data_IF_636139073138
#
_entry.id   IF_636139073138
#
_cell.length_a   1.000
_cell.length_b   1.000
_cell.length_c   1.000
_cell.angle_alpha   90.00
_cell.angle_beta   90.00
_cell.angle_gamma   90.00
#
_symmetry.space_group_name_H-M   'P 1'
#
loop_
_entity.id
_entity.type
_entity.pdbx_description
1 polymer ?
#
# COMPACT_ATOMS: atom_id res chain seq x y z
N UNK A 1 -29.73 34.27 23.44
CA UNK A 1 -29.91 33.07 24.00
C UNK A 1 -30.72 32.12 24.92
N UNK A 2 -31.76 32.11 24.25
CA UNK A 2 -33.03 31.68 25.28
C UNK A 2 -32.79 30.61 26.29
N UNK A 3 -33.20 30.76 27.41
CA UNK A 3 -33.44 29.85 28.70
C UNK A 3 -33.52 28.59 28.61
N UNK A 4 -34.50 28.46 27.92
CA UNK A 4 -34.63 26.93 27.31
C UNK A 4 -33.92 25.88 26.70
N UNK A 5 -32.65 26.45 26.20
CA UNK A 5 -31.52 25.97 25.49
C UNK A 5 -30.81 24.93 26.44
N UNK A 6 -30.68 25.85 27.94
CA UNK A 6 -29.82 25.36 29.05
C UNK A 6 -30.33 24.51 29.83
N UNK A 7 -31.25 24.48 30.11
CA UNK A 7 -32.24 22.84 30.72
C UNK A 7 -32.37 21.47 29.88
N UNK A 8 -32.70 21.69 28.60
CA UNK A 8 -32.49 20.48 28.02
C UNK A 8 -30.75 19.77 27.91
N UNK A 9 -30.02 20.60 27.48
CA UNK A 9 -28.56 20.27 27.35
C UNK A 9 -28.10 19.60 28.76
N UNK A 10 -28.50 20.23 30.43
CA UNK A 10 -28.22 19.46 31.89
C UNK A 10 -29.05 17.93 31.85
N UNK A 11 -30.05 18.15 31.12
CA UNK A 11 -31.06 16.94 31.60
C UNK A 11 -30.32 15.85 30.67
N UNK A 12 -30.00 16.24 29.27
CA UNK A 12 -29.40 14.93 27.89
C UNK A 12 -28.35 14.54 28.76
N UNK A 13 -27.41 15.91 29.60
CA UNK A 13 -25.90 15.00 30.30
C UNK A 13 -26.31 14.33 31.56
N UNK A 14 -27.33 14.38 32.35
CA UNK A 14 -27.43 13.92 33.35
C UNK A 14 -27.69 12.16 32.87
N UNK A 15 -28.88 11.88 32.27
CA UNK A 15 -28.87 10.89 31.05
C UNK A 15 -28.13 10.24 30.52
N UNK A 16 -26.92 10.68 30.18
CA UNK A 16 -25.94 10.03 29.44
C UNK A 16 -24.43 9.75 30.95
N UNK A 17 -24.53 10.09 31.79
CA UNK A 17 -24.22 9.74 32.79
C UNK A 17 -24.48 8.84 33.79
N UNK A 18 -25.67 8.57 33.67
CA UNK A 18 -26.74 7.43 34.08
C UNK A 18 -26.23 5.94 33.32
N UNK A 19 -26.64 6.34 32.01
CA UNK A 19 -26.30 5.72 30.94
C UNK A 19 -25.02 4.84 30.87
N UNK A 20 -24.06 6.01 30.91
CA UNK A 20 -22.42 5.61 31.14
C UNK A 20 -22.42 5.08 32.80
N UNK A 21 -22.55 5.29 33.72
CA UNK A 21 -22.32 4.60 35.18
C UNK A 21 -22.90 3.25 35.16
N UNK A 22 -23.93 2.97 34.68
CA UNK A 22 -24.89 1.69 34.58
C UNK A 22 -24.02 0.53 33.39
N UNK A 23 -23.91 1.14 32.32
CA UNK A 23 -22.61 0.34 31.28
C UNK A 23 -21.19 -0.22 32.26
N UNK A 24 -20.92 0.67 33.03
CA UNK A 24 -19.61 0.69 33.42
C UNK A 24 -19.99 -0.26 34.71
N UNK A 25 -21.31 -0.27 35.31
CA UNK A 25 -21.77 -1.10 36.34
C UNK A 25 -21.59 -2.54 35.34
N UNK A 26 -22.33 -2.83 34.85
CA UNK A 26 -22.95 -4.01 34.09
C UNK A 26 -21.35 -4.68 33.55
N UNK A 27 -20.29 -3.90 33.07
CA UNK A 27 -19.04 -4.58 32.57
C UNK A 27 -18.36 -5.59 33.80
N UNK A 28 -18.58 -4.02 34.63
CA UNK A 28 -17.78 -5.09 36.35
C UNK A 28 -18.05 -5.95 36.69
N UNK A 29 -19.81 -5.97 36.67
CA UNK A 29 -20.60 -7.14 37.06
C UNK A 29 -20.27 -8.62 36.46
N UNK A 30 -20.17 -8.13 35.12
CA UNK A 30 -20.02 -8.97 34.27
C UNK A 30 -18.12 -9.59 34.41
N UNK A 31 -17.47 -9.21 34.34
CA UNK A 31 -16.35 -9.25 34.46
C UNK A 31 -15.86 -9.81 35.88
N UNK A 32 -16.89 -9.71 36.93
CA UNK A 32 -16.66 -10.37 38.05
C UNK A 32 -17.55 -11.65 38.34
N UNK A 33 -18.13 -11.60 37.16
CA UNK A 33 -18.48 -13.12 37.04
C UNK A 33 -18.08 -14.04 36.00
N UNK A 34 -17.23 -13.78 35.35
CA UNK A 34 -16.24 -14.30 34.40
C UNK A 34 -14.94 -14.83 35.57
N UNK A 35 -14.36 -14.20 36.60
CA UNK A 35 -13.41 -14.48 37.60
C UNK A 35 -13.80 -15.67 38.38
N UNK A 36 -15.23 -15.36 38.52
CA UNK A 36 -15.38 -16.15 39.40
C UNK A 36 -15.97 -17.54 38.48
N UNK A 37 -16.20 -17.83 37.61
CA UNK A 37 -16.71 -19.06 36.69
C UNK A 37 -15.41 -19.82 36.78
N UNK A 38 -13.87 -18.70 36.05
CA UNK A 38 -12.95 -19.37 35.70
C UNK A 38 -12.51 -19.93 37.25
N UNK A 39 -12.10 -19.18 38.50
CA UNK A 39 -12.28 -19.89 39.85
C UNK A 39 -13.06 -21.41 39.81
N UNK A 40 -14.17 -21.48 39.63
CA UNK A 40 -14.95 -22.58 39.67
C UNK A 40 -14.15 -23.41 38.74
N UNK A 41 -14.01 -23.19 37.40
CA UNK A 41 -13.70 -24.59 36.64
C UNK A 41 -11.92 -24.75 37.13
N UNK A 42 -11.08 -23.76 37.33
CA UNK A 42 -10.03 -24.15 38.05
C UNK A 42 -10.05 -25.01 39.41
N UNK A 43 -10.88 -24.72 40.13
CA UNK A 43 -11.26 -25.69 41.48
C UNK A 43 -11.47 -27.08 41.25
N UNK A 44 -12.71 -27.47 39.92
CA UNK A 44 -12.76 -28.80 39.84
C UNK A 44 -11.87 -29.41 39.04
N UNK A 45 -11.12 -28.72 37.81
CA UNK A 45 -9.74 -29.29 37.07
C UNK A 45 -8.56 -29.40 38.36
N UNK A 46 -8.51 -28.61 39.29
CA UNK A 46 -7.56 -29.07 40.32
C UNK A 46 -7.81 -30.19 41.10
N UNK A 47 -9.61 -30.74 41.60
CA UNK A 47 -9.89 -31.64 42.07
C UNK A 47 -10.01 -33.06 40.90
N UNK A 48 -9.85 -32.69 40.09
CA UNK A 48 -10.23 -33.98 39.12
C UNK A 48 -8.65 -34.80 38.81
N UNK A 49 -7.28 -33.46 38.53
CA UNK A 49 -6.66 -33.71 38.12
C UNK A 49 -5.91 -34.02 38.70
N UNK A 50 -5.93 -34.08 40.22
CA UNK A 50 -5.13 -34.52 41.40
C UNK A 50 -3.37 -33.33 41.42
N UNK A 51 -3.68 -32.49 40.88
CA UNK A 51 -2.53 -31.83 40.70
C UNK A 51 -1.51 -31.83 41.78
N UNK A 52 0.16 -31.74 41.79
CA UNK A 52 0.71 -31.62 42.69
C UNK A 52 0.87 -30.25 42.98
N UNK A 53 1.26 -29.71 44.18
CA UNK A 53 1.06 -28.47 44.88
C UNK A 53 1.97 -27.20 43.85
N UNK A 54 3.20 -28.00 43.53
CA UNK A 54 4.34 -27.09 42.79
C UNK A 54 3.58 -26.72 41.24
N UNK A 55 2.73 -27.90 40.63
CA UNK A 55 2.17 -27.25 39.09
C UNK A 55 0.61 -26.42 39.67
N UNK A 56 0.33 -26.23 40.84
CA UNK A 56 -0.41 -25.27 41.17
C UNK A 56 -0.53 -24.01 41.36
N UNK A 57 0.68 -24.14 41.68
CA UNK A 57 1.34 -22.20 41.55
C UNK A 57 2.55 -21.90 40.76
N UNK A 58 2.33 -23.13 39.47
CA UNK A 58 3.02 -22.63 38.14
C UNK A 58 1.78 -21.93 37.17
N UNK A 59 0.62 -22.85 37.62
CA UNK A 59 -1.06 -22.28 36.78
C UNK A 59 -1.41 -21.10 37.29
N UNK A 60 -1.22 -20.78 38.39
CA UNK A 60 -1.87 -19.59 39.45
C UNK A 60 -0.46 -18.43 39.10
N UNK A 61 0.67 -18.57 38.33
CA UNK A 61 0.86 -17.68 38.14
C UNK A 61 1.18 -17.26 36.92
N UNK A 62 0.96 -18.19 35.99
CA UNK A 62 0.41 -18.44 34.53
C UNK A 62 -0.54 -17.30 34.30
N UNK A 63 -1.50 -17.88 34.91
CA UNK A 63 -2.65 -17.19 34.76
C UNK A 63 -2.61 -15.37 35.11
N UNK A 64 -2.16 -15.60 36.29
CA UNK A 64 -1.62 -14.05 36.64
C UNK A 64 -1.03 -12.94 35.23
N UNK A 65 -0.03 -13.48 34.91
CA UNK A 65 0.87 -12.83 33.89
C UNK A 65 -0.33 -12.78 32.58
N UNK A 66 -1.15 -13.73 32.21
CA UNK A 66 -1.97 -14.04 31.18
C UNK A 66 -3.11 -12.43 31.47
N UNK A 67 -3.00 -12.83 32.67
CA UNK A 67 -4.62 -11.34 32.86
C UNK A 67 -3.86 -10.03 32.70
N UNK A 68 -2.40 -9.98 33.70
CA UNK A 68 -1.77 -8.70 33.31
C UNK A 68 -1.42 -8.25 31.92
N UNK A 69 -1.13 -9.43 30.93
CA UNK A 69 -0.73 -9.03 29.53
C UNK A 69 -2.28 -8.65 29.32
N UNK A 70 -3.00 -9.30 29.14
CA UNK A 70 -4.69 -8.88 28.84
C UNK A 70 -4.74 -7.74 29.45
N UNK A 71 -4.95 -6.89 30.48
CA UNK A 71 -5.21 -5.87 30.83
C UNK A 71 -3.91 -5.04 30.40
N UNK A 72 -2.61 -5.17 29.87
CA UNK A 72 -1.99 -4.10 29.28
C UNK A 72 -2.09 -3.90 27.88
N UNK A 73 -3.21 -4.93 27.10
CA UNK A 73 -3.71 -4.93 25.39
C UNK A 73 -4.98 -4.07 26.02
N UNK A 74 -5.93 -3.66 26.80
CA UNK A 74 -6.75 -3.47 26.95
C UNK A 74 -6.46 -2.13 26.94
N UNK A 75 -6.03 -1.51 28.11
CA UNK A 75 -5.21 -0.40 28.56
C UNK A 75 -4.68 0.46 27.68
N UNK A 76 -3.80 -0.40 26.42
CA UNK A 76 -2.97 0.14 25.34
C UNK A 76 -3.78 0.73 24.04
N UNK A 77 -5.05 -0.36 24.09
CA UNK A 77 -6.03 -0.31 23.11
C UNK A 77 -7.16 1.17 23.52
N UNK A 78 -7.45 1.42 24.68
CA UNK A 78 -8.36 2.59 25.31
C UNK A 78 -7.27 3.90 24.77
N UNK A 79 -5.85 3.94 25.14
CA UNK A 79 -5.07 4.89 24.58
C UNK A 79 -4.93 5.08 23.19
N UNK A 80 -5.29 4.06 22.33
CA UNK A 80 -5.54 4.34 21.06
C UNK A 80 -6.98 4.78 20.52
N UNK A 81 -7.82 4.96 21.71
CA UNK A 81 -9.32 5.73 20.94
C UNK A 81 -8.12 7.59 21.27
N UNK A 82 -8.30 7.67 19.84
CA UNK A 82 -8.11 9.13 19.50
C UNK A 82 -9.01 10.30 20.00
N UNK A 83 -8.38 10.92 21.12
CA UNK A 83 -9.00 12.56 21.60
C UNK A 83 -9.84 13.18 20.38
N UNK A 84 -9.85 12.79 19.22
CA UNK A 84 -10.88 13.29 18.17
C UNK A 84 -12.03 12.44 18.92
N UNK A 85 -11.86 11.43 19.39
CA UNK A 85 -13.38 10.45 19.53
C UNK A 85 -14.14 11.52 21.10
N UNK A 86 -13.24 11.71 22.08
CA UNK A 86 -13.75 12.21 23.39
C UNK A 86 -13.49 13.93 23.05
N UNK A 87 -13.20 14.46 21.75
CA UNK A 87 -13.73 15.61 21.92
C UNK A 87 -15.50 16.06 21.45
N UNK A 88 -15.62 16.64 23.06
CA UNK A 88 -16.52 17.66 23.09
C UNK A 88 -16.41 18.64 21.72
N UNK A 89 -17.75 18.46 20.68
CA UNK A 89 -18.32 19.21 19.90
C UNK A 89 -17.90 20.77 20.44
N UNK A 90 -16.48 20.96 20.15
CA UNK A 90 -16.06 22.59 20.16
C UNK A 90 -16.34 22.85 18.87
N UNK A 91 -17.84 23.82 19.19
CA UNK A 91 -18.04 24.46 17.47
C UNK A 91 -17.38 25.40 17.23
N UNK A 92 -16.40 24.84 16.09
CA UNK A 92 -15.67 25.55 15.48
C UNK A 92 -16.70 27.63 15.39
N UNK A 93 -15.45 28.57 15.63
CA UNK A 93 -16.76 29.61 15.50
C UNK A 93 -16.90 30.03 14.13
N UNK A 94 -17.93 30.81 13.56
CA UNK A 94 -18.37 30.78 12.42
C UNK A 94 -17.43 31.90 11.23
N UNK A 95 -17.36 32.22 10.48
CA UNK A 95 -16.45 32.63 9.24
C UNK A 95 -17.32 34.15 10.00
N UNK A 96 -16.38 35.06 10.16
CA UNK A 96 -16.88 36.67 10.55
C UNK A 96 -17.53 37.31 9.18
N UNK A 97 -16.86 36.57 7.85
CA UNK A 97 -17.52 37.30 6.39
C UNK A 97 -18.43 36.85 5.96
N UNK A 98 -18.39 35.51 6.05
CA UNK A 98 -19.57 34.24 5.40
C UNK A 98 -20.43 33.46 6.44
N UNK A 99 -20.24 33.56 7.67
CA UNK A 99 -21.20 32.70 8.66
C UNK A 99 -21.11 31.50 8.73
N UNK A 100 -20.16 30.47 7.82
CA UNK A 100 -20.10 29.08 7.81
C UNK A 100 -18.69 28.55 8.32
N UNK A 101 -19.19 27.77 9.25
CA UNK A 101 -18.35 27.11 10.41
C UNK A 101 -16.96 26.71 9.75
N UNK A 102 -16.64 27.01 10.29
CA UNK A 102 -14.34 26.78 10.04
C UNK A 102 -14.19 25.24 10.21
N UNK A 103 -13.50 24.90 9.46
CA UNK A 103 -12.88 23.50 9.66
C UNK A 103 -12.32 23.15 10.96
N UNK A 104 -11.72 23.82 11.25
CA UNK A 104 -11.22 23.81 12.84
C UNK A 104 -10.85 25.13 13.78
N UNK A 105 -10.66 25.42 14.30
CA UNK A 105 -10.71 26.58 15.51
C UNK A 105 -9.28 27.40 15.26
N UNK A 106 -8.79 26.74 14.99
CA UNK A 106 -7.28 27.59 14.21
C UNK A 106 -7.22 27.87 12.72
N UNK A 107 -8.08 27.45 12.02
CA UNK A 107 -8.14 27.92 10.63
C UNK A 107 -7.90 29.18 10.30
N UNK A 108 -7.09 29.62 9.85
CA UNK A 108 -6.37 31.07 9.46
C UNK A 108 -7.54 31.93 7.87
N UNK A 109 -8.00 30.72 7.24
CA UNK A 109 -9.12 30.99 6.46
C UNK A 109 -9.31 30.20 5.74
N UNK A 110 -10.90 31.17 5.57
CA UNK A 110 -12.21 30.11 5.05
C UNK A 110 -12.11 29.94 3.68
N UNK A 111 -12.39 28.46 3.93
CA UNK A 111 -12.46 27.58 2.26
C UNK A 111 -13.68 28.13 1.87
N UNK A 112 -14.54 28.32 2.43
CA UNK A 112 -15.51 28.87 1.18
C UNK A 112 -15.53 30.75 0.83
N UNK A 113 -15.11 31.32 1.72
CA UNK A 113 -15.05 32.85 1.08
C UNK A 113 -13.54 33.30 0.89
N UNK A 114 -12.28 32.65 0.94
CA UNK A 114 -10.95 33.14 0.96
C UNK A 114 -10.46 34.40 2.18
N UNK A 115 -11.78 34.74 2.89
CA UNK A 115 -10.83 35.62 3.74
C UNK A 115 -9.96 35.08 5.11
N UNK A 116 -9.11 35.85 5.23
CA UNK A 116 -8.11 35.71 6.44
C UNK A 116 -8.65 36.78 7.47
N UNK A 117 -8.54 36.34 8.74
CA UNK A 117 -9.24 37.13 9.67
C UNK A 117 -8.23 36.85 11.24
N UNK A 118 -7.16 36.10 11.04
CA UNK A 118 -5.90 35.82 11.86
C UNK A 118 -4.83 36.78 11.28
N UNK A 119 -5.34 38.02 11.64
CA UNK A 119 -4.17 39.13 11.12
C UNK A 119 -3.18 39.16 12.20
N UNK A 120 -1.81 39.01 11.64
CA UNK A 120 -0.91 39.95 12.17
C UNK A 120 -0.91 40.14 13.31
N UNK A 121 -0.83 39.91 14.55
CA UNK A 121 -0.47 40.56 15.77
C UNK A 121 0.05 42.31 15.37
N UNK A 122 -0.29 43.73 15.34
CA UNK A 122 0.42 44.48 14.63
C UNK A 122 1.31 44.66 15.73
N UNK A 123 2.73 44.49 15.17
CA UNK A 123 3.82 45.09 15.43
C UNK A 123 3.60 46.67 16.32
N UNK A 124 4.68 46.30 17.26
CA UNK A 124 4.30 47.53 18.26
C UNK A 124 5.36 48.99 17.38
N UNK A 125 5.12 48.91 16.52
CA UNK A 125 5.30 50.29 15.93
C UNK A 125 5.44 51.79 16.51
N UNK A 126 6.48 51.52 17.30
CA UNK A 126 7.30 52.43 18.16
C UNK A 126 8.82 52.98 17.49
N UNK A 127 9.41 53.15 16.45
CA UNK A 127 10.08 53.64 15.97
C UNK A 127 10.59 54.33 14.69
N UNK A 128 10.20 55.76 14.98
CA UNK A 128 10.27 56.78 14.28
C UNK A 128 11.46 56.80 14.03
N UNK A 129 12.16 56.65 12.54
CA UNK A 129 13.79 56.98 12.02
C UNK A 129 13.53 57.59 10.74
N UNK A 130 12.71 59.04 10.02
CA UNK A 130 13.46 59.76 8.78
C UNK A 130 15.08 59.59 9.14
N UNK A 131 15.17 58.89 7.46
CA UNK A 131 16.66 59.41 7.33
C UNK A 131 16.66 59.22 5.53
N UNK A 132 16.65 60.48 5.08
CA UNK A 132 16.70 61.40 3.91
C UNK A 132 16.76 60.06 2.21
N UNK A 133 16.10 60.94 1.79
CA UNK A 133 16.37 61.05 0.03
C UNK A 133 18.04 60.68 -0.54
N UNK A 134 18.41 60.10 -1.07
CA UNK A 134 19.50 60.50 -2.13
C UNK A 134 18.67 60.39 -3.85
N UNK A 135 18.45 61.02 -4.25
CA UNK A 135 18.45 60.91 -6.14
C UNK A 135 19.65 60.50 -6.63
N UNK A 136 19.42 59.39 -7.51
CA UNK A 136 20.27 58.47 -7.76
C UNK A 136 19.35 57.41 -9.16
N UNK A 137 19.18 58.09 -10.16
CA UNK A 137 18.36 57.25 -10.89
C UNK A 137 19.02 56.13 -11.95
N UNK A 138 19.02 54.86 -12.28
CA UNK A 138 18.85 54.52 -13.86
C UNK A 138 18.17 53.44 -13.89
N UNK A 139 17.55 53.57 -15.21
CA UNK A 139 17.07 52.67 -16.50
C UNK A 139 16.93 51.47 -15.96
N UNK A 140 16.44 50.20 -15.91
CA UNK A 140 16.42 48.52 -16.77
C UNK A 140 15.08 47.73 -16.32
N UNK A 141 14.15 47.44 -17.28
CA UNK A 141 13.66 46.53 -17.19
C UNK A 141 12.25 46.31 -16.16
N UNK A 142 10.97 46.51 -16.60
CA UNK A 142 10.36 45.70 -17.82
C UNK A 142 9.60 44.27 -17.41
N UNK A 143 9.20 43.84 -16.37
CA UNK A 143 7.98 42.92 -16.51
C UNK A 143 7.50 43.24 -15.74
N UNK A 144 6.14 43.26 -16.25
CA UNK A 144 4.51 43.51 -16.30
C UNK A 144 4.11 41.70 -15.60
N UNK A 145 3.75 41.66 -13.79
CA UNK A 145 3.15 40.69 -13.54
C UNK A 145 1.81 40.40 -13.92
N UNK A 146 1.47 39.02 -14.82
CA UNK A 146 0.33 38.99 -15.46
C UNK A 146 -0.73 38.62 -14.32
N UNK A 147 -1.66 39.06 -14.20
CA UNK A 147 -2.77 38.75 -13.29
C UNK A 147 -3.43 37.68 -13.57
N UNK A 148 -3.91 36.47 -12.60
CA UNK A 148 -4.17 34.96 -13.06
C UNK A 148 -5.64 35.14 -13.96
N UNK A 149 -5.51 35.04 -15.05
CA UNK A 149 -6.82 34.80 -15.69
C UNK A 149 -8.18 35.02 -15.09
N UNK A 150 -9.26 35.60 -15.05
CA UNK A 150 -10.74 35.48 -14.44
C UNK A 150 -11.42 34.72 -15.24
N UNK A 151 -12.40 33.86 -14.96
CA UNK A 151 -13.07 32.96 -14.89
C UNK A 151 -14.10 33.84 -15.97
N UNK A 152 -14.09 33.45 -17.42
CA UNK A 152 -15.31 34.01 -17.52
C UNK A 152 -16.50 33.57 -17.82
N UNK A 153 -17.94 34.55 -17.46
CA UNK A 153 -19.16 34.17 -17.65
C UNK A 153 -19.81 33.74 -18.83
N UNK A 154 -20.63 32.70 -18.53
CA UNK A 154 -21.40 32.62 -19.58
C UNK A 154 -22.10 32.83 -20.35
N UNK A 155 -22.18 34.47 -19.80
CA UNK A 155 -23.21 35.17 -20.68
C UNK A 155 -22.08 35.56 -22.09
N UNK A 156 -20.41 36.23 -21.65
CA UNK A 156 -19.76 36.61 -22.35
C UNK A 156 -19.33 35.35 -23.71
N UNK A 157 -19.04 34.08 -23.58
CA UNK A 157 -19.23 33.07 -24.54
C UNK A 157 -20.40 33.31 -25.34
N UNK A 158 -22.08 33.81 -25.27
CA UNK A 158 -22.49 34.06 -26.00
C UNK A 158 -22.64 34.83 -27.02
N UNK A 159 -21.71 36.02 -26.63
CA UNK A 159 -21.00 37.18 -27.67
C UNK A 159 -19.75 36.53 -29.02
N UNK A 160 -19.22 35.85 -28.33
CA UNK A 160 -17.75 35.58 -28.95
C UNK A 160 -18.33 34.62 -30.13
N UNK A 161 -19.38 34.03 -30.37
CA UNK A 161 -19.89 33.33 -31.65
C UNK A 161 -19.47 31.90 -31.23
N UNK A 162 -18.66 31.33 -30.20
CA UNK A 162 -18.49 29.86 -30.05
C UNK A 162 -19.86 29.04 -30.22
N UNK A 163 -20.13 28.16 -31.12
CA UNK A 163 -21.20 27.30 -31.12
C UNK A 163 -21.07 25.96 -29.86
N UNK A 164 -22.38 26.48 -29.19
CA UNK A 164 -22.74 24.73 -28.07
C UNK A 164 -22.89 23.88 -28.86
N UNK A 165 -22.24 22.94 -28.96
CA UNK A 165 -22.38 21.64 -29.12
C UNK A 165 -23.66 20.75 -27.99
N UNK A 166 -24.70 20.92 -28.81
CA UNK A 166 -25.71 20.63 -28.02
C UNK A 166 -25.61 18.76 -28.47
N UNK A 167 -25.38 17.72 -27.32
CA UNK A 167 -25.91 16.19 -27.40
C UNK A 167 -27.49 16.02 -27.55
N UNK A 168 -27.28 15.40 -28.61
CA UNK A 168 -28.98 15.04 -29.16
C UNK A 168 -28.52 13.22 -29.30
N UNK A 169 -29.29 12.04 -28.96
CA UNK A 169 -29.54 11.07 -29.24
C UNK A 169 -30.01 10.44 -28.28
N UNK A 170 -31.48 10.31 -28.42
CA UNK A 170 -32.62 9.15 -27.93
C UNK A 170 -32.75 7.83 -28.87
N UNK A 171 -32.94 6.99 -28.78
CA UNK A 171 -33.34 5.84 -29.33
C UNK A 171 -32.88 4.89 -29.91
N UNK A 172 -33.58 3.79 -29.65
CA UNK A 172 -33.89 2.64 -29.92
C UNK A 172 -33.73 1.88 -30.59
N UNK A 173 -33.93 0.44 -30.10
CA UNK A 173 -33.97 -1.06 -30.56
C UNK A 173 -33.03 -1.77 -31.73
N UNK A 174 -32.55 -2.87 -31.24
CA UNK A 174 -33.15 -4.22 -31.98
C UNK A 174 -32.30 -4.38 -32.97
N UNK A 175 -31.42 -5.82 -33.02
CA UNK A 175 -31.34 -6.65 -33.73
C UNK A 175 -30.03 -7.79 -33.43
N UNK A 176 -30.44 -8.95 -32.67
CA UNK A 176 -29.26 -10.09 -32.55
C UNK A 176 -29.23 -10.40 -34.20
N UNK A 177 -27.95 -11.17 -34.59
CA UNK A 177 -27.91 -11.88 -35.48
C UNK A 177 -27.16 -13.49 -34.92
N UNK A 178 -28.43 -14.47 -34.77
CA UNK A 178 -27.63 -15.43 -34.64
C UNK A 178 -26.40 -16.59 -35.52
N UNK A 179 -25.20 -16.64 -34.81
CA UNK A 179 -23.94 -17.23 -35.37
C UNK A 179 -24.66 -18.94 -35.18
N UNK A 180 -24.24 -19.77 -35.92
CA UNK A 180 -24.22 -20.94 -36.64
C UNK A 180 -22.97 -21.45 -35.95
N UNK A 181 -23.04 -22.38 -35.37
CA UNK A 181 -21.25 -23.07 -34.58
C UNK A 181 -21.49 -24.62 -35.71
N UNK A 182 -20.41 -24.81 -36.32
CA UNK A 182 -20.10 -26.12 -36.98
C UNK A 182 -19.72 -27.64 -35.99
N UNK A 183 -20.05 -28.44 -35.85
CA UNK A 183 -20.80 -29.75 -35.23
C UNK A 183 -18.99 -30.37 -34.73
N UNK A 184 -19.02 -30.71 -33.71
CA UNK A 184 -17.72 -31.17 -32.79
C UNK A 184 -17.76 -32.57 -34.16
N UNK A 185 -16.42 -33.12 -33.87
CA UNK A 185 -15.72 -33.79 -34.25
C UNK A 185 -15.28 -34.68 -33.00
N UNK A 186 -15.89 -36.13 -33.36
CA UNK A 186 -15.42 -37.10 -32.31
C UNK A 186 -14.20 -37.40 -32.31
N UNK A 187 -13.02 -37.98 -31.32
CA UNK A 187 -11.99 -38.13 -31.15
C UNK A 187 -12.09 -39.52 -30.39
N UNK A 188 -11.90 -40.88 -31.27
CA UNK A 188 -12.05 -41.71 -30.15
C UNK A 188 -10.51 -42.37 -29.65
N UNK A 189 -10.39 -42.65 -28.36
CA UNK A 189 -9.47 -43.38 -27.77
C UNK A 189 -9.53 -44.82 -28.34
N UNK A 190 -7.89 -44.58 -28.56
CA UNK A 190 -7.21 -46.52 -28.46
C UNK A 190 -5.77 -46.87 -27.94
N UNK A 191 -5.63 -47.18 -26.91
CA UNK A 191 -4.67 -47.95 -26.56
C UNK A 191 -3.00 -48.35 -27.58
N UNK A 192 -2.14 -48.08 -26.69
CA UNK A 192 -0.73 -49.17 -26.95
C UNK A 192 0.29 -48.40 -26.17
N UNK A 193 0.18 -48.82 -24.98
CA UNK A 193 1.42 -50.15 -24.46
C UNK A 193 2.00 -50.35 -25.06
N UNK A 194 3.45 -49.84 -25.08
CA UNK A 194 4.37 -50.95 -24.91
C UNK A 194 5.76 -50.52 -24.15
N UNK A 195 5.74 -51.36 -23.29
CA UNK A 195 7.11 -51.69 -22.15
C UNK A 195 8.71 -51.33 -23.07
N UNK A 196 9.62 -51.32 -22.47
CA UNK A 196 11.02 -51.44 -22.21
C UNK A 196 11.67 -51.11 -21.35
N UNK A 197 12.05 -51.09 -20.13
CA UNK A 197 13.40 -50.98 -19.98
C UNK A 197 14.36 -51.63 -20.18
N UNK A 198 15.71 -51.71 -20.33
CA UNK A 198 16.67 -52.31 -19.09
C UNK A 198 17.62 -51.27 -18.97
N UNK A 199 18.20 -51.33 -17.39
CA UNK A 199 18.75 -52.22 -15.75
C UNK A 199 20.63 -51.62 -17.27
N UNK A 200 20.87 -51.12 -16.20
CA UNK A 200 22.66 -51.09 -15.32
C UNK A 200 23.30 -52.01 -16.25
N UNK A 201 24.55 -51.47 -16.38
CA UNK A 201 25.45 -51.77 -16.19
C UNK A 201 26.98 -50.84 -16.66
N UNK A 202 28.14 -50.51 -16.10
CA UNK A 202 28.39 -50.78 -15.51
C UNK A 202 30.26 -50.03 -15.32
N UNK A 203 30.86 -49.94 -14.11
CA UNK A 203 32.33 -50.09 -14.32
C UNK A 203 32.91 -48.39 -15.15
N UNK A 204 33.47 -47.51 -14.25
CA UNK A 204 35.05 -47.39 -13.84
C UNK A 204 35.93 -47.70 -15.06
N UNK A 205 36.14 -46.40 -15.91
CA UNK A 205 37.56 -46.37 -16.06
C UNK A 205 38.36 -44.81 -16.08
N UNK A 206 39.26 -44.78 -15.58
CA UNK A 206 40.13 -43.59 -15.36
C UNK A 206 39.61 -41.92 -15.01
N UNK A 207 40.13 -42.22 -13.79
CA UNK A 207 40.92 -41.52 -12.81
C UNK A 207 42.33 -41.70 -13.83
N UNK A 208 43.13 -40.34 -14.08
CA UNK A 208 44.51 -39.51 -14.22
C UNK A 208 44.19 -38.68 -15.53
N UNK A 209 44.69 -37.39 -14.95
CA UNK A 209 45.24 -36.10 -15.72
C UNK A 209 45.31 -34.88 -14.72
N UNK A 210 46.04 -34.76 -13.95
CA UNK A 210 47.49 -34.35 -13.58
C UNK A 210 47.31 -32.79 -14.15
N UNK A 211 46.74 -31.71 -13.21
CA UNK A 211 48.10 -31.05 -12.64
C UNK A 211 48.65 -30.74 -12.83
N UNK A 212 48.53 -29.30 -14.06
CA UNK A 212 49.10 -28.29 -14.18
C UNK A 212 49.15 -26.86 -13.18
N UNK A 213 50.18 -26.75 -12.58
CA UNK A 213 50.05 -25.57 -11.46
C UNK A 213 51.01 -24.55 -12.11
N UNK A 214 50.38 -23.45 -12.82
CA UNK A 214 51.35 -22.49 -13.81
C UNK A 214 51.82 -21.37 -12.31
N UNK A 215 53.24 -22.13 -12.59
CA UNK A 215 53.85 -20.70 -11.19
C UNK A 215 53.77 -19.37 -12.08
N UNK A 216 53.34 -17.86 -11.76
CA UNK A 216 53.80 -16.80 -12.16
C UNK A 216 55.07 -16.24 -11.18
N UNK A 217 55.90 -15.79 -12.32
CA UNK A 217 57.40 -15.71 -11.53
C UNK A 217 57.36 -13.92 -10.80
N UNK A 218 57.92 -13.72 -9.41
CA UNK A 218 57.89 -12.72 -8.84
C UNK A 218 58.54 -11.38 -9.69
N UNK A 219 57.86 -10.24 -10.38
CA UNK A 219 58.31 -8.87 -10.58
C UNK A 219 58.72 -8.37 -9.67
N UNK A 220 60.19 -7.80 -9.05
CA UNK A 220 60.63 -6.72 -8.12
C UNK A 220 59.86 -5.60 -8.11
N UNK A 221 60.51 -5.61 -6.36
CA UNK A 221 60.25 -4.25 -6.07
C UNK A 221 60.79 -2.68 -6.65
N UNK A 222 59.76 -2.00 -6.73
CA UNK A 222 60.64 -0.27 -7.60
C UNK A 222 59.78 0.47 -6.67
N UNK A 223 60.40 1.07 -5.48
CA UNK A 223 60.01 1.73 -4.61
C UNK A 223 60.02 2.97 -5.04
N UNK A 224 58.89 3.81 -4.63
CA UNK A 224 58.40 4.79 -5.23
C UNK A 224 57.76 5.94 -3.49
N UNK A 225 58.03 7.10 -3.36
CA UNK A 225 58.22 7.69 -2.56
C UNK A 225 56.56 8.11 -1.95
N UNK A 226 56.65 7.85 -0.78
CA UNK A 226 55.10 8.04 -0.30
C UNK A 226 54.88 9.72 -0.04
N UNK A 227 53.43 9.88 -0.83
CA UNK A 227 52.84 11.18 -0.59
C UNK A 227 51.51 10.89 0.15
N UNK A 228 51.47 10.98 1.91
CA UNK A 228 50.32 11.18 2.55
C UNK A 228 49.29 12.05 2.04
N UNK A 229 47.97 11.68 1.53
CA UNK A 229 47.11 12.10 1.43
C UNK A 229 46.05 11.14 2.03
N UNK A 230 45.71 12.06 3.21
CA UNK A 230 44.70 11.43 4.33
C UNK A 230 43.29 11.95 2.99
N UNK A 231 42.91 10.95 2.66
CA UNK A 231 41.19 10.82 1.72
C UNK A 231 40.65 10.55 2.81
N UNK A 232 40.07 11.34 3.18
CA UNK A 232 38.79 11.28 3.89
C UNK A 232 38.16 10.54 3.50
N UNK A 233 38.04 9.51 3.91
CA UNK A 233 36.81 8.49 3.03
C UNK A 233 35.28 9.14 3.78
N UNK A 234 34.57 9.86 2.42
CA UNK A 234 32.79 9.84 3.04
C UNK A 234 31.93 9.01 3.42
N UNK A 235 32.08 8.99 4.28
CA UNK A 235 30.79 7.71 4.83
C UNK A 235 30.04 7.34 3.81
N UNK A 236 29.98 6.24 3.05
CA UNK A 236 29.20 5.52 2.53
C UNK A 236 27.63 5.35 2.69
N UNK A 237 26.80 6.33 1.93
CA UNK A 237 25.49 6.67 2.56
C UNK A 237 24.84 5.18 2.18
N UNK A 238 24.09 4.70 3.50
CA UNK A 238 23.89 3.45 3.30
C UNK A 238 22.74 3.46 2.00
N UNK A 239 22.98 1.96 1.36
CA UNK A 239 22.40 1.54 0.43
C UNK A 239 20.47 2.17 0.33
N UNK A 240 20.37 2.52 -0.37
CA UNK A 240 18.77 2.91 -0.78
C UNK A 240 17.82 1.93 -0.55
N UNK A 241 18.16 0.99 -2.00
CA UNK A 241 17.38 -0.09 -1.83
C UNK A 241 17.26 -1.26 -1.00
N UNK A 242 18.45 -1.30 0.44
CA UNK A 242 18.33 -2.09 1.39
C UNK A 242 17.41 -1.07 2.49
N UNK A 243 17.35 0.16 2.60
CA UNK A 243 16.43 0.65 3.20
C UNK A 243 14.91 0.70 2.89
N UNK A 244 14.44 0.51 0.75
CA UNK A 244 13.28 0.44 1.13
C UNK A 244 12.45 -1.03 1.36
N UNK A 245 13.42 -2.29 0.68
CA UNK A 245 13.00 -3.51 1.06
C UNK A 245 12.74 -3.84 2.89
N UNK A 246 13.89 -2.82 3.80
CA UNK A 246 13.01 -2.84 5.33
C UNK A 246 11.94 -2.47 5.61
N UNK A 247 11.73 -1.15 4.87
CA UNK A 247 10.33 -0.33 5.13
C UNK A 247 9.30 -0.98 4.65
N UNK A 248 9.03 -1.40 3.49
CA UNK A 248 8.38 -2.27 3.17
C UNK A 248 7.99 -3.60 4.51
N UNK A 249 8.99 -4.07 4.68
CA UNK A 249 9.08 -5.13 5.88
C UNK A 249 8.52 -4.58 6.97
N UNK A 250 8.42 -3.36 7.49
CA UNK A 250 7.85 -2.55 8.72
C UNK A 250 6.29 -2.47 8.65
N UNK A 251 6.49 -1.91 7.48
CA UNK A 251 4.92 -1.45 7.12
C UNK A 251 4.07 -2.62 6.96
N UNK A 252 4.64 -3.55 6.34
CA UNK A 252 3.72 -5.05 6.37
C UNK A 252 3.16 -5.45 7.76
N UNK A 253 3.67 -5.18 8.49
CA UNK A 253 3.35 -5.76 10.38
C UNK A 253 2.69 -4.51 10.94
N UNK A 254 2.46 -3.12 10.56
CA UNK A 254 1.47 -2.40 10.83
C UNK A 254 0.43 -2.51 9.91
N UNK A 255 0.66 -2.74 8.69
CA UNK A 255 -0.68 -3.47 7.89
C UNK A 255 -1.50 -4.51 8.20
N UNK A 256 -0.68 -5.64 8.97
CA UNK A 256 -0.42 -6.42 9.30
C UNK A 256 -1.75 -6.47 10.88
N UNK A 257 -1.50 -5.68 11.40
CA UNK A 257 -2.14 -5.06 12.79
C UNK A 257 -3.37 -4.88 12.78
N UNK A 258 -4.07 -3.64 11.94
CA UNK A 258 -5.02 -3.38 10.79
C UNK A 258 -5.49 -4.27 10.58
N UNK A 259 -5.64 -5.35 9.41
CA UNK A 259 -5.71 -6.36 9.55
C UNK A 259 -6.23 -7.29 10.19
N UNK A 260 -5.69 -7.28 11.23
CA UNK A 260 -5.76 -8.57 12.68
C UNK A 260 -7.05 -8.21 12.93
N UNK A 261 -7.15 -6.51 13.47
CA UNK A 261 -8.95 -6.25 13.88
C UNK A 261 -9.56 -6.08 13.13
N UNK A 262 -9.51 -6.01 11.30
CA UNK A 262 -10.60 -6.25 10.61
C UNK A 262 -10.99 -8.14 10.16
N UNK A 263 -9.84 -8.66 10.83
CA UNK A 263 -10.21 -10.03 10.91
C UNK A 263 -11.05 -10.72 11.71
N UNK A 264 -10.23 -10.10 13.08
CA UNK A 264 -10.90 -10.12 14.49
C UNK A 264 -12.47 -10.32 14.27
N UNK A 265 -12.94 -9.06 13.56
CA UNK A 265 -14.18 -8.60 13.36
C UNK A 265 -14.93 -9.14 11.96
N UNK A 266 -14.06 -10.55 11.78
CA UNK A 266 -15.02 -11.38 10.49
C UNK A 266 -14.87 -10.59 8.93
N UNK A 267 -14.30 -9.49 8.63
CA UNK A 267 -13.55 -8.95 7.18
C UNK A 267 -12.52 -9.36 7.01
N UNK A 268 -12.52 -9.89 5.93
CA UNK A 268 -11.49 -10.55 4.81
C UNK A 268 -10.40 -9.96 4.39
N UNK A 269 -11.16 -8.05 3.81
CA UNK A 269 -10.51 -7.12 3.40
C UNK A 269 -11.68 -6.32 2.90
N UNK A 270 -11.02 -4.90 3.76
CA UNK A 270 -11.87 -3.78 3.70
C UNK A 270 -12.12 -3.59 2.23
N UNK A 271 -11.48 -3.69 1.20
CA UNK A 271 -11.45 -3.32 -0.59
C UNK A 271 -12.42 -3.93 -0.90
N UNK A 272 -13.05 -5.02 -0.32
CA UNK A 272 -13.88 -6.08 -0.82
C UNK A 272 -15.45 -5.46 -0.54
N UNK A 273 -15.59 -4.15 0.83
CA UNK A 273 -16.53 -3.80 1.24
C UNK A 273 -17.24 -2.66 0.28
N UNK A 274 -16.33 -1.84 -0.29
CA UNK A 274 -16.35 -1.02 -1.23
C UNK A 274 -16.67 -1.27 -2.47
N UNK A 275 -17.42 -0.37 -2.80
CA UNK A 275 -18.34 -0.40 -3.80
C UNK A 275 -17.59 0.16 -5.20
N UNK A 276 -17.06 -1.17 -6.38
CA UNK A 276 -15.97 -0.89 -7.51
C UNK A 276 -17.38 -0.56 -8.76
N UNK A 277 -17.10 0.03 -9.54
CA UNK A 277 -17.49 0.31 -11.16
C UNK A 277 -17.62 -1.22 -11.27
N UNK A 278 -18.73 -1.66 -11.82
CA UNK A 278 -18.92 -2.70 -12.54
C UNK A 278 -18.59 -2.89 -13.95
N UNK A 279 -18.03 -2.25 -14.47
CA UNK A 279 -17.48 -1.92 -15.72
C UNK A 279 -16.01 -1.53 -15.37
N UNK A 280 -15.20 -1.90 -14.51
CA UNK A 280 -13.92 -1.91 -14.27
C UNK A 280 -13.31 -3.10 -14.94
N UNK A 281 -12.60 -2.56 -15.99
CA UNK A 281 -11.63 -3.89 -17.02
C UNK A 281 -10.31 -3.85 -15.76
N UNK A 282 -9.77 -4.44 -15.63
CA UNK A 282 -8.95 -4.68 -14.40
C UNK A 282 -7.76 -5.21 -15.85
N UNK A 283 -6.88 -4.50 -16.24
CA UNK A 283 -5.93 -5.01 -17.52
C UNK A 283 -4.54 -4.10 -16.75
N UNK A 284 -3.15 -5.30 -16.73
CA UNK A 284 -2.09 -4.65 -17.26
C UNK A 284 -1.68 -4.90 -18.19
N UNK A 285 -0.85 -3.60 -18.48
CA UNK A 285 0.14 -3.95 -19.59
C UNK A 285 1.34 -4.07 -19.14
N UNK A 286 2.48 -5.16 -19.15
CA UNK A 286 3.81 -5.61 -18.80
C UNK A 286 4.71 -4.95 -19.54
N UNK A 287 4.51 -4.71 -20.82
CA UNK A 287 5.15 -3.54 -21.89
C UNK A 287 5.57 -2.07 -21.53
N UNK A 288 4.38 -1.78 -21.09
CA UNK A 288 3.83 -0.17 -20.52
C UNK A 288 4.17 -0.03 -19.39
N UNK A 289 4.34 -0.86 -18.55
CA UNK A 289 4.07 -0.88 -17.03
C UNK A 289 2.93 -0.77 -16.84
N UNK A 290 1.64 -0.57 -17.26
CA UNK A 290 0.50 0.38 -17.09
C UNK A 290 -0.15 -0.55 -16.56
N UNK A 291 -1.18 -0.03 -14.90
CA UNK A 291 -2.68 -0.39 -15.12
C UNK A 291 -3.36 0.13 -15.41
N UNK A 292 -4.78 -0.40 -16.39
CA UNK A 292 -5.88 0.01 -16.58
C UNK A 292 -5.47 1.50 -17.60
N UNK A 293 -4.34 1.67 -18.39
CA UNK A 293 -3.65 2.59 -19.20
C UNK A 293 -2.65 3.48 -18.23
N UNK A 294 -3.13 3.64 -16.96
CA UNK A 294 -2.17 4.30 -15.98
C UNK A 294 -0.81 3.15 -15.46
N UNK A 295 0.54 3.95 -15.94
CA UNK A 295 1.48 3.94 -16.27
C UNK A 295 2.52 3.60 -15.43
N UNK A 296 3.58 3.51 -14.94
CA UNK A 296 4.47 3.71 -13.45
C UNK A 296 4.82 5.37 -14.09
N UNK A 297 5.34 6.36 -13.32
CA UNK A 297 5.53 7.77 -13.38
C UNK A 297 4.39 8.33 -13.34
N UNK A 298 3.25 8.28 -13.75
CA UNK A 298 1.71 8.98 -13.37
C UNK A 298 1.66 9.50 -11.89
N UNK A 299 1.06 10.25 -12.13
CA UNK A 299 0.21 10.62 -10.58
C UNK A 299 -1.20 9.48 -9.92
N UNK A 300 -0.89 9.05 -8.99
CA UNK A 300 -1.66 8.29 -7.87
C UNK A 300 -2.91 8.89 -8.31
N UNK A 301 -3.10 9.76 -8.55
CA UNK A 301 -5.15 10.18 -8.35
C UNK A 301 -5.29 10.26 -9.38
N UNK A 302 -5.05 9.58 -10.77
CA UNK A 302 -5.24 9.17 -11.98
C UNK A 302 -6.15 7.83 -11.95
N UNK A 303 -5.60 6.79 -10.88
CA UNK A 303 -6.08 5.49 -10.12
C UNK A 303 -7.32 5.66 -9.64
N UNK A 304 -7.76 6.66 -9.60
CA UNK A 304 -9.44 7.28 -9.69
C UNK A 304 -10.12 7.27 -10.57
N UNK A 305 -9.53 7.29 -11.65
CA UNK A 305 -10.62 7.45 -12.91
C UNK A 305 -10.58 5.77 -13.53
N UNK A 306 -9.85 5.22 -12.92
CA UNK A 306 -10.09 3.75 -13.26
C UNK A 306 -11.01 2.56 -12.92
N UNK A 307 -11.72 3.08 -11.85
CA UNK A 307 -13.24 2.73 -11.71
C UNK A 307 -12.60 1.55 -10.20
N UNK A 308 -11.18 1.51 -9.84
CA UNK A 308 -10.52 0.03 -8.56
C UNK A 308 -11.38 0.65 -7.77
N UNK A 309 -12.20 1.85 -7.40
CA UNK A 309 -12.20 1.92 -5.62
C UNK A 309 -11.60 2.58 -5.20
N UNK A 310 -11.56 2.45 -3.79
CA UNK A 310 -10.78 3.19 -2.90
C UNK A 310 -9.70 2.00 -2.61
N UNK A 311 -8.28 2.55 -1.84
CA UNK A 311 -7.45 1.68 -1.61
C UNK A 311 -7.44 1.56 -0.40
N UNK A 312 -6.70 0.25 0.64
CA UNK A 312 -6.10 0.26 1.64
C UNK A 312 -4.69 1.42 1.82
N UNK A 313 -4.67 2.31 2.31
CA UNK A 313 -3.45 2.81 2.46
C UNK A 313 -2.46 2.85 3.50
N UNK A 314 -1.51 2.69 3.52
CA UNK A 314 -0.20 3.06 4.52
C UNK A 314 0.63 4.07 4.19
N UNK A 315 1.01 4.35 4.50
CA UNK A 315 2.54 6.19 4.33
C UNK A 315 3.44 5.35 5.44
N UNK A 316 4.76 5.66 4.76
CA UNK A 316 5.87 5.73 5.54
C UNK A 316 6.89 6.49 4.42
N UNK A 317 8.11 7.06 5.31
CA UNK A 317 9.22 7.31 4.52
C UNK A 317 8.86 8.61 3.01
N UNK A 318 7.96 8.89 2.89
CA UNK A 318 7.50 10.03 1.79
C UNK A 318 6.90 8.88 0.80
N UNK A 319 6.85 7.33 1.18
CA UNK A 319 6.06 5.95 0.36
C UNK A 319 4.70 6.19 0.54
N UNK A 320 3.53 6.72 -0.55
CA UNK A 320 2.15 5.87 -0.01
C UNK A 320 1.60 4.68 -0.85
N UNK A 321 1.65 3.70 -0.22
CA UNK A 321 1.32 2.31 -0.44
C UNK A 321 -0.26 2.01 -0.84
N UNK A 322 -0.89 1.86 -1.57
CA UNK A 322 -2.57 1.49 -2.20
C UNK A 322 -2.41 -0.19 -2.17
N UNK A 323 -3.03 -0.74 -1.20
CA UNK A 323 -3.09 -2.17 -1.37
C UNK A 323 -4.84 -2.56 -1.54
N UNK A 324 -4.58 -3.51 -3.15
CA UNK A 324 -6.42 -4.00 -3.17
C UNK A 324 -6.19 -5.75 -3.07
N UNK A 325 -5.81 -6.40 -1.65
CA UNK A 325 -5.12 -7.26 -1.52
C UNK A 325 -6.95 -7.89 -1.93
N UNK A 326 -8.35 -8.19 -2.45
CA UNK A 326 -8.92 -8.89 -2.86
C UNK A 326 -9.08 -8.43 -3.91
N UNK A 327 -7.95 -7.83 -4.93
CA UNK A 327 -7.59 -8.17 -6.38
C UNK A 327 -6.48 -8.60 -6.69
N UNK A 328 -5.55 -8.99 -5.64
CA UNK A 328 -3.95 -9.23 -5.99
C UNK A 328 -3.14 -8.22 -6.36
N UNK A 329 -3.47 -7.00 -5.77
CA UNK A 329 -2.78 -6.07 -6.64
C UNK A 329 -2.37 -5.05 -5.19
N UNK A 330 -0.89 -4.06 -5.43
CA UNK A 330 -0.50 -3.50 -4.65
C UNK A 330 0.26 -2.36 -5.43
N UNK A 331 -0.10 -1.04 -4.97
CA UNK A 331 0.65 0.42 -5.70
C UNK A 331 1.16 0.75 -4.75
N UNK A 332 2.83 1.09 -5.60
CA UNK A 332 3.60 2.44 -4.45
C UNK A 332 4.12 3.22 -5.03
N UNK A 333 3.53 4.22 -4.29
CA UNK A 333 3.97 5.90 -5.21
C UNK A 333 4.34 6.62 -4.01
N UNK A 334 4.96 7.73 -4.70
CA UNK A 334 5.08 8.82 -4.03
C UNK A 334 4.79 10.15 -4.81
N UNK A 335 4.97 11.20 -3.56
CA UNK A 335 4.39 12.76 -4.28
C UNK A 335 5.31 13.16 -5.66
N UNK A 336 6.39 13.07 -5.52
CA UNK A 336 7.30 13.42 -6.31
C UNK A 336 7.52 12.00 -7.54
N UNK A 337 7.75 11.13 -7.69
CA UNK A 337 7.83 10.46 -8.26
C UNK A 337 6.67 9.80 -9.03
N UNK A 338 5.67 9.88 -8.29
CA UNK A 338 4.09 9.16 -9.26
C UNK A 338 4.15 8.00 -8.35
N UNK A 339 3.49 6.98 -9.11
CA UNK A 339 3.78 5.65 -9.15
C UNK A 339 4.73 5.06 -9.66
N UNK A 340 5.43 4.30 -8.50
CA UNK A 340 7.01 3.69 -9.18
C UNK A 340 7.48 2.15 -9.33
N UNK A 341 6.20 1.99 -8.33
CA UNK A 341 5.53 0.07 -8.06
C UNK A 341 4.59 -0.28 -8.11
N UNK A 342 4.48 -1.26 -9.15
CA UNK A 342 3.02 -2.44 -9.40
C UNK A 342 3.46 -3.79 -8.92
N UNK A 343 2.62 -4.05 -8.18
CA UNK A 343 2.96 -5.83 -7.76
C UNK A 343 1.76 -6.72 -7.84
N UNK A 344 1.92 -7.35 -8.48
CA UNK A 344 0.90 -8.52 -8.56
C UNK A 344 0.76 -9.45 -8.07
N UNK A 345 -0.59 -10.33 -7.24
CA UNK A 345 -0.36 -11.80 -6.96
C UNK A 345 -0.82 -12.23 -7.35
N UNK A 346 -0.26 -13.75 -7.54
CA UNK A 346 -1.07 -15.02 -8.18
C UNK A 346 -1.47 -16.34 -6.95
N UNK A 347 -0.63 -16.05 -5.75
CA UNK A 347 -0.76 -17.18 -4.40
C UNK A 347 -1.75 -17.12 -3.80
N UNK A 348 -1.69 -17.45 -2.75
CA UNK A 348 -3.05 -17.34 -2.02
C UNK A 348 -2.08 -17.48 -0.49
N UNK A 349 -1.19 -16.59 0.08
CA UNK A 349 -0.50 -17.10 1.21
C UNK A 349 -1.97 -17.73 2.31
N UNK A 350 -1.15 -18.50 3.30
CA UNK A 350 -2.00 -18.96 4.34
C UNK A 350 -2.71 -17.93 5.34
N UNK A 351 -1.41 -16.88 5.50
CA UNK A 351 -2.00 -15.47 6.31
C UNK A 351 -2.55 -14.43 5.78
N UNK A 352 -2.77 -14.43 4.30
CA UNK A 352 -3.35 -13.16 3.79
C UNK A 352 -4.74 -13.97 2.59
N UNK A 353 -5.72 -13.52 3.24
CA UNK A 353 -7.18 -14.22 2.23
C UNK A 353 -6.67 -13.27 0.52
N UNK A 354 -5.51 -12.92 0.30
CA UNK A 354 -5.45 -12.59 -1.17
C UNK A 354 -5.95 -13.52 -2.15
N UNK A 355 -6.98 -12.84 -3.01
CA UNK A 355 -7.19 -12.93 -4.29
C UNK A 355 -5.96 -13.19 -5.37
N UNK A 356 -5.89 -14.20 -6.36
CA UNK A 356 -5.26 -13.89 -7.56
C UNK A 356 -5.68 -12.68 -7.86
N UNK A 357 -4.60 -12.19 -8.75
CA UNK A 357 -5.00 -10.67 -10.09
C UNK A 357 -5.79 -11.49 -10.95
N UNK A 358 -7.14 -11.32 -10.54
CA UNK A 358 -8.33 -11.59 -11.49
C UNK A 358 -8.40 -10.44 -13.05
N UNK A 359 -6.89 -10.06 -13.15
CA UNK A 359 -7.34 -9.15 -14.63
C UNK A 359 -6.74 -9.80 -15.32
N UNK A 360 -6.58 -8.89 -16.67
CA UNK A 360 -5.47 -9.51 -17.84
C UNK A 360 -5.01 -8.91 -17.93
N UNK A 361 -3.65 -9.96 -18.54
CA UNK A 361 -2.27 -9.45 -18.76
C UNK A 361 -1.90 -9.15 -19.91
N UNK A 362 -1.09 -8.47 -20.43
CA UNK A 362 -0.96 -8.06 -21.47
C UNK A 362 0.78 -7.63 -21.82
N UNK A 363 0.79 -8.25 -23.16
CA UNK A 363 2.45 -8.01 -23.43
C UNK A 363 2.53 -7.88 -24.77
N UNK A 364 2.96 -6.25 -25.46
CA UNK A 364 3.21 -6.68 -26.82
C UNK A 364 1.65 -6.76 -27.14
N UNK A 365 0.80 -6.10 -26.99
CA UNK A 365 -0.51 -6.10 -26.96
C UNK A 365 -1.16 -7.41 -27.27
N UNK A 366 -0.52 -8.18 -26.28
CA UNK A 366 -0.96 -9.83 -27.01
C UNK A 366 -1.34 -10.78 -25.18
N UNK A 367 -2.44 -11.27 -25.63
CA UNK A 367 -2.88 -11.40 -23.70
C UNK A 367 -2.17 -12.94 -23.36
N UNK A 368 -1.94 -12.69 -22.12
CA UNK A 368 -1.00 -13.59 -21.49
C UNK A 368 -1.80 -14.41 -20.60
N UNK A 369 -1.53 -15.88 -20.35
CA UNK A 369 -2.42 -16.21 -19.63
C UNK A 369 -1.84 -16.41 -18.00
N UNK A 370 -1.72 -15.96 -17.28
CA UNK A 370 -0.75 -15.75 -15.76
C UNK A 370 -2.06 -16.55 -15.08
N UNK A 371 -1.55 -17.41 -14.46
CA UNK A 371 -2.19 -17.85 -12.24
C UNK A 371 -1.31 -18.39 -12.05
N UNK A 372 -1.76 -18.69 -11.26
CA UNK A 372 -0.69 -19.41 -10.00
C UNK A 372 -0.03 -20.86 -10.30
N UNK A 373 -0.80 -21.17 -11.16
CA UNK A 373 -0.12 -22.43 -12.08
C UNK A 373 0.86 -22.40 -13.01
N UNK A 374 0.98 -21.09 -13.61
CA UNK A 374 2.10 -20.71 -14.23
C UNK A 374 3.18 -21.09 -14.17
N UNK A 375 4.22 -21.79 -14.88
CA UNK A 375 5.46 -22.21 -14.46
C UNK A 375 6.68 -21.10 -15.46
N UNK A 376 7.85 -21.47 -14.88
CA UNK A 376 8.67 -20.54 -15.20
C UNK A 376 8.88 -20.95 -16.29
N UNK A 377 9.09 -22.06 -17.15
CA UNK A 377 9.19 -21.96 -18.52
C UNK A 377 7.97 -21.33 -19.36
N UNK A 378 7.25 -21.57 -19.16
CA UNK A 378 5.67 -20.90 -20.27
C UNK A 378 5.91 -19.14 -20.07
N UNK A 379 6.47 -18.60 -18.80
CA UNK A 379 6.73 -17.51 -18.64
C UNK A 379 7.92 -16.86 -19.69
N UNK A 380 8.85 -18.03 -19.82
CA UNK A 380 10.23 -17.64 -20.66
C UNK A 380 9.52 -18.27 -22.24
N UNK A 381 8.51 -18.67 -22.38
CA UNK A 381 8.28 -18.78 -24.01
C UNK A 381 7.10 -18.05 -24.33
N UNK A 382 6.69 -17.28 -23.82
CA UNK A 382 5.61 -16.26 -23.67
C UNK A 382 6.29 -14.64 -23.68
N UNK A 383 7.44 -14.27 -22.77
CA UNK A 383 8.32 -13.39 -23.19
C UNK A 383 9.60 -12.99 -23.71
N UNK A 384 9.99 -14.38 -23.82
CA UNK A 384 11.79 -14.83 -24.19
C UNK A 384 12.73 -15.00 -23.21
N UNK A 385 13.90 -14.36 -23.70
CA UNK A 385 15.42 -14.60 -22.95
C UNK A 385 14.92 -13.64 -21.64
N UNK A 386 15.20 -14.02 -20.29
CA UNK A 386 15.14 -13.18 -19.32
C UNK A 386 16.40 -12.58 -19.34
N UNK A 387 16.46 -10.98 -19.05
CA UNK A 387 17.67 -10.48 -19.09
C UNK A 387 18.46 -10.79 -17.51
N UNK A 388 18.23 -11.08 -16.80
CA UNK A 388 18.84 -11.78 -15.53
C UNK A 388 17.87 -12.78 -15.16
N UNK A 389 18.72 -13.80 -14.28
CA UNK A 389 17.79 -15.33 -13.67
C UNK A 389 18.37 -15.79 -12.45
N UNK A 390 17.77 -15.35 -11.32
CA UNK A 390 18.19 -15.90 -9.73
C UNK A 390 17.62 -16.67 -9.07
N UNK A 391 18.45 -17.67 -8.59
CA UNK A 391 17.75 -19.05 -7.79
C UNK A 391 18.20 -19.03 -6.95
N UNK A 392 17.17 -18.11 -5.70
CA UNK A 392 17.68 -18.33 -4.18
C UNK A 392 17.76 -19.38 -3.69
N UNK A 393 18.68 -19.46 -2.51
CA UNK A 393 18.79 -20.95 -1.74
C UNK A 393 17.36 -21.45 -0.65
N UNK A 394 16.15 -20.73 -0.89
CA UNK A 394 14.88 -20.75 -0.35
C UNK A 394 14.37 -21.50 -1.35
N UNK A 395 14.03 -22.03 -2.74
CA UNK A 395 13.62 -22.02 -3.86
C UNK A 395 13.13 -21.55 -4.26
N UNK A 396 13.32 -19.89 -3.99
CA UNK A 396 12.63 -18.99 -5.28
C UNK A 396 13.34 -18.69 -6.69
N UNK A 397 12.88 -18.66 -7.27
CA UNK A 397 13.29 -18.29 -8.74
C UNK A 397 12.68 -17.46 -9.02
N UNK A 398 13.41 -16.11 -9.21
CA UNK A 398 13.30 -14.75 -9.76
C UNK A 398 13.88 -14.31 -11.15
N UNK A 399 12.67 -14.17 -12.32
CA UNK A 399 12.74 -14.14 -13.91
C UNK A 399 13.17 -12.54 -13.53
N UNK A 400 13.75 -11.51 -14.46
CA UNK A 400 13.94 -10.20 -14.80
C UNK A 400 13.39 -9.95 -16.42
N UNK A 401 12.92 -9.52 -16.46
CA UNK A 401 12.69 -8.89 -18.18
C UNK A 401 13.08 -7.76 -18.53
N UNK A 402 13.60 -7.21 -19.22
CA UNK A 402 13.85 -5.28 -19.35
C UNK A 402 12.74 -5.39 -20.43
N UNK A 403 11.58 -4.43 -19.96
CA UNK A 403 11.08 -4.14 -20.75
C UNK A 403 10.93 -2.23 -21.87
N UNK A 404 9.91 -1.98 -22.68
CA UNK A 404 10.02 -0.70 -23.31
C UNK A 404 10.27 0.54 -21.90
N UNK A 405 9.44 0.50 -20.67
CA UNK A 405 9.45 1.66 -19.91
C UNK A 405 10.36 1.53 -18.85
N UNK A 406 10.66 -0.27 -18.45
CA UNK A 406 11.53 -0.30 -16.84
C UNK A 406 11.76 -1.86 -17.15
N UNK A 407 11.28 -2.63 -16.17
CA UNK A 407 12.04 -3.68 -15.99
C UNK A 407 10.60 -4.15 -15.08
N UNK A 408 10.75 -6.05 -15.12
CA UNK A 408 9.44 -6.55 -14.65
C UNK A 408 9.99 -8.02 -13.79
N UNK A 409 9.87 -8.18 -12.69
CA UNK A 409 10.63 -9.41 -12.18
C UNK A 409 9.67 -10.00 -11.81
N UNK A 410 9.58 -11.62 -12.30
CA UNK A 410 8.33 -12.58 -11.43
C UNK A 410 9.48 -13.17 -11.11
N UNK A 411 8.64 -13.55 -9.89
CA UNK A 411 9.29 -14.66 -8.77
C UNK A 411 8.11 -15.88 -8.46
N UNK A 412 8.95 -17.04 -8.54
CA UNK A 412 8.41 -18.90 -8.81
C UNK A 412 8.70 -19.15 -7.24
N UNK A 413 7.91 -19.84 -6.70
CA UNK A 413 8.26 -20.71 -5.17
C UNK A 413 8.23 -22.11 -5.73
N UNK A 414 9.17 -22.66 -5.54
CA UNK A 414 9.05 -23.98 -5.81
C UNK A 414 8.88 -24.86 -4.98
N UNK A 415 8.53 -24.78 -3.53
CA UNK A 415 7.80 -25.46 -2.29
C UNK A 415 6.70 -25.46 -2.64
N UNK A 416 6.18 -24.74 -3.34
CA UNK A 416 3.99 -25.13 -3.80
C UNK A 416 4.45 -25.48 -5.20
N UNK A 417 5.67 -26.18 -5.71
CA UNK A 417 5.02 -27.03 -6.70
C UNK A 417 5.64 -26.00 -8.17
N UNK A 418 6.37 -24.87 -8.08
CA UNK A 418 7.11 -24.09 -8.79
C UNK A 418 6.37 -23.27 -9.63
N UNK A 419 4.84 -22.83 -8.70
CA UNK A 419 4.22 -21.95 -9.37
C UNK A 419 4.52 -20.33 -9.41
N UNK A 420 4.21 -19.29 -10.29
CA UNK A 420 3.69 -18.12 -10.36
C UNK A 420 3.17 -17.40 -8.71
N UNK A 421 4.30 -16.79 -8.31
CA UNK A 421 3.77 -16.41 -7.17
C UNK A 421 3.33 -14.84 -7.55
N UNK A 422 4.19 -13.85 -7.63
CA UNK A 422 4.00 -12.51 -8.05
C UNK A 422 4.85 -11.79 -9.10
N UNK A 423 4.63 -11.05 -9.82
CA UNK A 423 5.07 -10.26 -10.70
C UNK A 423 5.53 -8.54 -9.89
N UNK A 424 6.46 -8.01 -9.59
CA UNK A 424 6.55 -6.68 -9.54
C UNK A 424 7.39 -5.75 -10.76
N UNK A 425 6.60 -4.84 -10.91
CA UNK A 425 7.00 -3.75 -12.06
C UNK A 425 7.45 -2.76 -11.40
N UNK A 426 8.57 -2.53 -11.73
CA UNK A 426 9.22 -1.45 -11.58
C UNK A 426 9.93 -0.03 -12.78
N UNK A 427 9.55 0.98 -12.56
CA UNK A 427 10.14 1.77 -13.72
C UNK A 427 12.05 2.10 -13.71
N UNK A 428 12.28 1.49 -14.31
CA UNK A 428 13.78 1.30 -14.54
C UNK A 428 14.17 2.88 -15.08
N UNK A 429 13.94 3.37 -13.87
CA UNK A 429 14.79 4.72 -13.25
C UNK A 429 16.03 3.96 -12.50
N UNK A 430 17.00 4.13 -13.56
CA UNK A 430 18.12 3.30 -13.11
C UNK A 430 18.67 4.52 -11.89
N UNK A 431 18.62 4.39 -10.55
CA UNK A 431 18.75 5.59 -9.37
C UNK A 431 20.63 5.57 -9.52
N UNK A 432 21.44 5.70 -10.92
CA UNK A 432 22.37 6.05 -11.13
C UNK A 432 23.04 7.65 -10.95
N UNK A 433 21.84 8.38 -10.66
CA UNK A 433 22.15 9.80 -10.49
C UNK A 433 21.59 10.22 -8.79
N UNK A 434 21.14 9.46 -7.81
CA UNK A 434 21.13 9.90 -6.72
C UNK A 434 22.47 9.62 -5.91
#
# INVERSE_FOLDING_TARGET
MPQESRSRVRDSLAALAVLFGFGVAYYVLWFLALLVLAGLIFGVLAVVANWPAGERLFWSLLSSFLTLKVMGVILGALDLIPESWTGTKNRSKPCPKCGKNLRTARARQCMHCGARWHGESPAASGGDRTVRASVGGRTSGGYDLLSPAQSMNQADQRKAGIPAITAAAKGSLTTQPSIVLPPRATLDARNSSCERTPAAKELQLRKNLGRERTEYPEATTEERPQMSRVATAAPEEPDDDGRLARLVEVHRRRAHVMNLWYRLVGRHSVTRAWQRDANARLEFDFDRLALCGVGVGAAVERLRDTGLGPADESYGDGVRVLSYLDLGLEIAASEVRGIHTLELHWWRSETLADESFPGRCLFDGRELSLSSQTKCEEVREMLGTPSSEETGDEGFTSLEYRVSKGEVSFSFDEEEGGGLSHAVCFAGFILKDF
#
